data_IF_815496026189
#
_entry.id   IF_815496026189
#
_cell.length_a   1.000
_cell.length_b   1.000
_cell.length_c   1.000
_cell.angle_alpha   90.00
_cell.angle_beta   90.00
_cell.angle_gamma   90.00
#
_symmetry.space_group_name_H-M   'P 1'
#
loop_
_entity.id
_entity.type
_entity.pdbx_description
1 polymer ?
#
# COMPACT_ATOMS: atom_id res chain seq x y z
N UNK A 1 -16.02 9.55 15.95
CA UNK A 1 -17.03 9.23 15.46
C UNK A 1 -17.21 7.71 14.91
N UNK A 2 -18.56 7.07 15.94
CA UNK A 2 -18.38 5.81 15.51
C UNK A 2 -18.79 5.69 13.80
N UNK A 3 -17.88 4.70 13.88
CA UNK A 3 -17.83 3.82 11.97
C UNK A 3 -19.53 3.23 12.05
N UNK A 4 -20.18 3.55 11.55
CA UNK A 4 -21.57 3.09 10.49
C UNK A 4 -21.39 1.84 10.13
N UNK A 5 -21.80 0.60 10.96
CA UNK A 5 -22.23 -0.69 9.82
C UNK A 5 -22.91 -1.08 9.12
N UNK A 6 -22.47 -1.27 7.77
CA UNK A 6 -23.42 -1.54 7.03
C UNK A 6 -24.25 -3.27 7.32
N UNK A 7 -25.39 -3.80 6.99
CA UNK A 7 -25.40 -5.11 6.87
C UNK A 7 -25.57 -5.29 5.78
N UNK A 8 -24.65 -6.71 5.01
CA UNK A 8 -24.94 -7.34 3.59
C UNK A 8 -24.55 -8.47 3.75
N UNK A 9 -25.46 -9.43 2.61
CA UNK A 9 -25.22 -10.55 2.42
C UNK A 9 -24.28 -10.65 1.48
N UNK A 10 -23.83 -11.86 1.35
CA UNK A 10 -22.71 -12.54 0.49
C UNK A 10 -22.67 -13.86 0.08
N UNK A 11 -22.33 -14.31 -1.04
CA UNK A 11 -22.45 -15.60 -1.62
C UNK A 11 -20.99 -16.02 -1.70
N UNK A 12 -20.74 -16.80 -0.80
CA UNK A 12 -19.29 -17.18 -0.65
C UNK A 12 -19.46 -18.86 -0.55
N UNK A 13 -18.51 -19.59 -1.24
CA UNK A 13 -18.00 -20.92 -1.48
C UNK A 13 -17.77 -21.26 -0.42
N UNK A 14 -18.39 -22.60 -0.14
CA UNK A 14 -18.65 -23.30 1.42
C UNK A 14 -17.23 -23.90 1.87
N UNK A 15 -16.61 -24.39 1.22
CA UNK A 15 -14.98 -24.41 1.29
C UNK A 15 -14.28 -23.03 2.31
N UNK A 16 -14.52 -22.13 1.34
CA UNK A 16 -14.30 -20.91 2.12
C UNK A 16 -14.56 -20.51 3.42
N UNK A 17 -15.55 -20.28 3.56
CA UNK A 17 -16.88 -20.36 5.27
C UNK A 17 -16.07 -21.41 5.99
N UNK A 18 -16.27 -22.73 5.70
CA UNK A 18 -15.57 -23.68 6.39
C UNK A 18 -14.05 -23.10 7.13
N UNK A 19 -13.23 -22.89 5.79
CA UNK A 19 -12.04 -22.26 6.64
C UNK A 19 -11.64 -21.00 7.34
N UNK A 20 -13.25 -19.95 7.08
CA UNK A 20 -12.71 -18.79 7.24
C UNK A 20 -13.48 -19.00 9.30
N UNK A 21 -14.19 -20.45 9.40
CA UNK A 21 -14.64 -20.81 11.25
C UNK A 21 -13.45 -21.65 11.30
N UNK A 22 -12.78 -22.34 11.24
CA UNK A 22 -11.83 -23.03 11.85
C UNK A 22 -10.76 -22.22 11.94
N UNK A 23 -10.20 -21.26 11.13
CA UNK A 23 -9.40 -19.88 11.96
C UNK A 23 -9.54 -19.17 13.13
N UNK A 24 -11.50 -18.46 13.12
CA UNK A 24 -12.03 -17.95 14.16
C UNK A 24 -12.07 -19.05 15.75
N UNK A 25 -12.65 -20.11 15.24
CA UNK A 25 -12.16 -20.84 16.29
C UNK A 25 -10.86 -21.29 16.89
N UNK A 26 -9.45 -21.45 15.74
CA UNK A 26 -8.07 -21.42 16.24
C UNK A 26 -7.67 -20.27 17.33
N UNK A 27 -8.79 -19.01 17.00
CA UNK A 27 -8.58 -17.80 17.34
C UNK A 27 -7.80 -16.95 16.75
N UNK A 28 -7.19 -17.32 15.22
CA UNK A 28 -6.88 -16.42 14.68
C UNK A 28 -7.68 -15.33 14.10
N UNK A 29 -8.87 -14.81 14.61
CA UNK A 29 -9.80 -14.18 14.24
C UNK A 29 -10.87 -13.78 15.15
N UNK A 30 -11.15 -12.59 15.74
CA UNK A 30 -12.29 -12.87 16.67
C UNK A 30 -14.14 -12.86 16.46
N UNK A 31 -13.46 -12.52 14.47
CA UNK A 31 -15.37 -13.38 13.74
C UNK A 31 -14.85 -13.38 12.53
N UNK A 32 -15.66 -14.65 11.63
CA UNK A 32 -16.12 -14.18 10.26
C UNK A 32 -15.85 -12.77 9.44
N UNK A 33 -16.28 -11.77 10.10
CA UNK A 33 -16.71 -10.58 9.53
C UNK A 33 -15.72 -9.87 9.65
N UNK A 34 -14.75 -10.29 10.74
CA UNK A 34 -13.28 -9.62 10.98
C UNK A 34 -12.45 -9.84 10.03
N UNK A 35 -12.37 -11.12 9.57
CA UNK A 35 -11.82 -11.73 8.24
C UNK A 35 -12.32 -11.52 7.10
N UNK A 36 -13.64 -11.32 6.85
CA UNK A 36 -13.91 -10.87 5.46
C UNK A 36 -13.71 -9.09 5.48
N UNK A 37 -13.90 -8.47 6.70
CA UNK A 37 -12.84 -6.58 6.33
C UNK A 37 -11.61 -6.55 6.60
N UNK A 38 -11.23 -7.64 7.20
CA UNK A 38 -9.13 -7.94 6.58
C UNK A 38 -9.08 -7.82 5.28
N UNK A 39 -9.94 -9.05 4.66
CA UNK A 39 -9.62 -9.05 3.29
C UNK A 39 -9.93 -8.24 2.17
N UNK A 40 -11.25 -7.74 2.47
CA UNK A 40 -11.79 -6.45 1.44
C UNK A 40 -10.65 -5.55 1.67
N UNK A 41 -9.95 -4.76 2.64
CA UNK A 41 -9.55 -3.43 3.13
C UNK A 41 -8.19 -4.27 2.22
N UNK A 42 -6.96 -5.27 2.40
CA UNK A 42 -6.25 -5.58 1.61
C UNK A 42 -6.43 -5.90 0.08
N UNK A 43 -7.69 -6.10 0.19
CA UNK A 43 -8.03 -6.40 -1.76
C UNK A 43 -8.06 -5.03 -2.28
N UNK A 44 -8.48 -3.32 -1.86
CA UNK A 44 -9.05 -2.49 -2.26
C UNK A 44 -7.56 -1.91 -2.22
N UNK A 45 -6.70 -2.53 -0.67
CA UNK A 45 -5.31 -1.10 -1.09
C UNK A 45 -4.38 -2.08 -2.33
N UNK A 46 -4.41 -3.26 -2.69
CA UNK A 46 -3.52 -3.66 -3.71
C UNK A 46 -4.08 -3.20 -4.90
N UNK A 47 -5.40 -3.06 -5.36
CA UNK A 47 -6.07 -2.16 -6.36
C UNK A 47 -6.05 -0.89 -6.42
N UNK A 48 -5.77 -0.20 -5.37
CA UNK A 48 -5.02 1.12 -5.49
C UNK A 48 -3.99 1.37 -5.79
N UNK A 49 -3.31 0.21 -5.25
CA UNK A 49 -1.41 0.34 -5.50
C UNK A 49 -1.46 -0.09 -7.34
N UNK A 50 -2.08 -0.83 -7.72
CA UNK A 50 -2.42 -1.42 -9.56
C UNK A 50 -2.72 -0.52 -10.22
N UNK A 51 -3.52 0.47 -9.72
CA UNK A 51 -3.85 1.45 -10.43
C UNK A 51 -3.10 2.99 -10.65
N UNK A 52 -2.29 3.22 -9.08
CA UNK A 52 -1.78 3.99 -9.64
C UNK A 52 -0.14 3.55 -10.27
N UNK A 53 0.47 2.02 -9.78
CA UNK A 53 1.38 1.54 -10.88
C UNK A 53 0.94 1.86 -11.91
N UNK A 54 -0.32 1.39 -12.99
CA UNK A 54 -0.48 2.00 -14.08
C UNK A 54 -0.96 3.05 -15.06
N UNK A 55 -1.38 3.85 -13.91
CA UNK A 55 -1.29 5.33 -14.17
C UNK A 55 0.06 5.78 -14.56
N UNK A 56 0.96 5.17 -14.05
CA UNK A 56 2.30 5.70 -13.99
C UNK A 56 3.38 5.14 -14.87
N UNK A 57 2.99 3.65 -15.63
CA UNK A 57 3.43 2.50 -16.26
C UNK A 57 4.02 3.63 -17.56
N UNK A 58 3.02 4.39 -18.15
CA UNK A 58 3.02 5.03 -19.22
C UNK A 58 4.18 6.24 -19.12
N UNK A 59 4.26 6.76 -17.97
CA UNK A 59 5.64 7.60 -17.50
C UNK A 59 7.10 6.96 -17.68
N UNK A 60 7.27 5.52 -17.42
CA UNK A 60 8.17 4.64 -17.33
C UNK A 60 9.00 4.45 -18.43
N UNK A 61 8.04 4.82 -19.52
CA UNK A 61 8.62 4.53 -21.13
C UNK A 61 9.05 5.99 -21.88
N UNK A 62 8.79 7.28 -20.73
CA UNK A 62 8.84 8.33 -21.42
C UNK A 62 10.28 8.77 -21.40
N UNK A 63 10.99 9.09 -22.81
CA UNK A 63 12.72 9.30 -22.65
C UNK A 63 12.69 10.46 -22.38
N UNK A 64 11.69 11.54 -22.68
CA UNK A 64 12.16 12.68 -22.30
C UNK A 64 11.82 13.02 -20.38
N UNK A 65 11.20 12.31 -19.91
CA UNK A 65 10.82 12.35 -18.43
C UNK A 65 12.11 11.80 -17.93
N UNK A 66 12.75 10.86 -18.47
CA UNK A 66 13.64 9.98 -17.47
C UNK A 66 14.76 10.87 -17.47
N UNK A 67 15.20 11.43 -19.29
CA UNK A 67 15.91 12.44 -19.16
C UNK A 67 16.04 14.30 -18.21
N UNK A 68 15.36 14.42 -17.68
CA UNK A 68 14.76 15.20 -17.05
C UNK A 68 14.71 15.15 -15.61
N UNK A 69 14.90 13.91 -15.30
CA UNK A 69 14.11 13.48 -13.82
C UNK A 69 16.24 13.05 -13.76
N UNK A 70 16.73 12.70 -14.56
CA UNK A 70 18.33 12.25 -14.45
C UNK A 70 19.10 13.75 -14.03
N UNK A 71 18.81 14.91 -14.52
CA UNK A 71 18.89 16.26 -15.01
C UNK A 71 18.94 16.46 -13.78
N UNK A 72 17.66 16.92 -13.37
CA UNK A 72 16.91 17.12 -12.08
C UNK A 72 18.34 16.70 -10.78
N UNK A 73 18.31 14.76 -10.54
CA UNK A 73 19.26 14.27 -9.69
C UNK A 73 20.41 14.52 -9.74
N UNK A 74 21.00 15.33 -10.71
CA UNK A 74 22.51 15.63 -11.04
C UNK A 74 22.93 16.82 -10.78
N UNK A 75 21.69 17.87 -10.50
CA UNK A 75 21.45 19.18 -9.99
C UNK A 75 21.44 19.05 -8.44
N UNK A 76 20.80 17.87 -8.04
CA UNK A 76 20.61 17.87 -6.44
C UNK A 76 21.75 16.94 -5.73
N UNK A 77 22.50 16.20 -6.20
CA UNK A 77 23.70 15.46 -5.92
C UNK A 77 24.85 16.59 -5.59
N UNK A 78 24.41 17.65 -5.78
CA UNK A 78 25.69 18.94 -5.50
C UNK A 78 25.01 19.39 -4.44
N UNK A 79 23.96 19.65 -4.03
CA UNK A 79 23.26 19.72 -3.18
C UNK A 79 23.03 19.02 -1.65
N UNK A 80 22.97 17.68 -2.23
CA UNK A 80 22.88 16.69 -0.65
C UNK A 80 24.20 16.68 -0.16
N UNK A 81 25.50 17.11 -0.71
CA UNK A 81 26.58 16.71 -0.54
C UNK A 81 26.86 17.90 0.41
N UNK A 82 26.18 19.14 -0.17
CA UNK A 82 26.46 20.11 1.01
C UNK A 82 25.52 20.39 1.92
N UNK A 83 24.19 19.64 2.53
CA UNK A 83 23.20 19.04 3.30
C UNK A 83 24.33 18.35 4.28
N UNK A 84 24.93 17.19 4.00
CA UNK A 84 25.61 15.90 4.52
C UNK A 84 26.34 16.62 5.75
N UNK A 85 27.30 17.63 4.72
CA UNK A 85 28.36 18.12 5.67
C UNK A 85 28.08 19.48 6.54
N UNK A 86 27.04 19.85 6.46
CA UNK A 86 26.09 20.84 7.39
C UNK A 86 25.47 20.41 8.65
N UNK A 87 25.11 18.86 8.47
CA UNK A 87 24.03 18.23 9.62
C UNK A 87 24.41 17.25 10.28
N UNK A 88 25.63 16.18 9.62
CA UNK A 88 26.16 15.15 10.69
C UNK A 88 27.43 15.32 11.63
N UNK A 89 27.29 17.16 12.03
CA UNK A 89 28.93 17.56 13.06
C UNK A 89 28.63 17.81 13.92
N UNK A 90 27.27 17.65 14.62
CA UNK A 90 26.84 18.49 15.66
C UNK A 90 25.93 17.42 16.47
N UNK A 91 26.18 16.47 16.63
CA UNK A 91 25.66 15.39 17.76
C UNK A 91 26.50 15.75 19.36
N UNK A 92 25.50 16.70 20.52
CA UNK A 92 25.87 16.31 21.70
C UNK A 92 25.85 14.95 22.58
#
# INVERSE_FOLDING_TARGET
MKATKTRLTVDLPRELVERADTAVEQGAARSRNQLITQAIEACLHRLEEAEIDARFAAIAEDEAYQRLALQLTQEFERSDWEAFRLGEGEEP
#
